data_IF_843115487293
#
_entry.id   IF_843115487293
#
_cell.length_a   1.000
_cell.length_b   1.000
_cell.length_c   1.000
_cell.angle_alpha   90.00
_cell.angle_beta   90.00
_cell.angle_gamma   90.00
#
_symmetry.space_group_name_H-M   'P 1'
#
loop_
_entity.id
_entity.type
_entity.pdbx_description
1 polymer ?
#
# COMPACT_ATOMS: atom_id res chain seq x y z
N UNK A 1 -17.10 3.47 4.36
CA UNK A 1 -16.26 2.14 4.38
C UNK A 1 -15.63 1.86 5.91
N UNK A 2 -14.34 2.60 5.76
CA UNK A 2 -13.88 2.42 6.83
C UNK A 2 -13.36 2.84 8.07
N UNK A 3 -15.18 2.80 8.77
CA UNK A 3 -15.24 3.34 10.39
C UNK A 3 -14.43 2.32 10.90
N UNK A 4 -14.54 1.20 11.08
CA UNK A 4 -13.91 0.03 11.81
C UNK A 4 -12.76 -0.06 12.11
N UNK A 5 -11.75 0.95 11.18
CA UNK A 5 -10.17 0.91 11.54
C UNK A 5 -10.37 2.54 12.61
N UNK A 6 -11.26 3.13 12.97
CA UNK A 6 -11.11 4.16 14.17
C UNK A 6 -10.72 3.84 15.20
N UNK A 7 -10.53 3.00 15.59
CA UNK A 7 -9.94 2.38 16.80
C UNK A 7 -8.75 2.85 17.13
N UNK A 8 -8.00 2.72 15.80
CA UNK A 8 -6.18 2.86 15.53
C UNK A 8 -6.49 4.27 15.47
N UNK A 9 -5.38 4.39 15.96
CA UNK A 9 -4.45 6.07 15.70
C UNK A 9 -3.85 6.35 14.66
N UNK A 10 -3.34 5.16 14.09
CA UNK A 10 -2.22 4.40 13.19
C UNK A 10 -2.49 3.84 12.18
N UNK A 11 -2.51 4.08 11.11
CA UNK A 11 -2.51 2.81 9.82
C UNK A 11 -1.94 3.12 8.86
N UNK A 12 -1.68 1.95 8.12
CA UNK A 12 -0.21 1.59 7.66
C UNK A 12 -1.35 1.13 6.55
N UNK A 13 -1.06 1.54 4.94
CA UNK A 13 -1.76 1.24 3.95
C UNK A 13 -0.46 0.77 2.58
N UNK A 14 -0.59 -0.69 2.59
CA UNK A 14 0.71 -1.35 2.14
C UNK A 14 0.51 -2.60 1.34
N UNK A 15 1.42 -3.21 0.17
CA UNK A 15 0.73 -4.12 -0.71
C UNK A 15 1.81 -3.74 -2.12
N UNK A 16 1.19 -4.44 -3.27
CA UNK A 16 2.20 -4.38 -4.33
C UNK A 16 2.10 -2.94 -4.68
N UNK A 17 2.90 -2.75 -5.44
CA UNK A 17 2.98 -1.92 -6.28
C UNK A 17 1.89 -1.72 -7.00
N UNK A 18 1.40 -0.44 -7.42
CA UNK A 18 0.11 -0.61 -8.77
C UNK A 18 -1.28 -0.95 -7.98
N UNK A 19 -1.28 -1.77 -7.05
CA UNK A 19 -2.31 -2.73 -6.57
C UNK A 19 -3.45 -1.82 -5.28
N UNK A 20 -3.80 -0.05 -5.82
CA UNK A 20 -4.04 0.76 -5.15
C UNK A 20 -4.28 1.35 -3.26
N UNK A 21 -2.74 1.14 -3.08
CA UNK A 21 -2.68 1.79 -1.93
C UNK A 21 -2.48 3.08 -1.83
N UNK A 22 -2.55 4.13 -2.74
CA UNK A 22 -2.67 5.39 -2.85
C UNK A 22 -4.30 5.75 -2.39
N UNK A 23 -5.03 5.20 -3.43
CA UNK A 23 -6.42 5.23 -3.40
C UNK A 23 -7.19 5.05 -2.45
N UNK A 24 -6.30 3.63 -1.92
CA UNK A 24 -7.31 3.06 -0.62
C UNK A 24 -6.71 4.05 0.67
N UNK A 25 -5.38 4.73 0.98
CA UNK A 25 -4.85 5.52 1.86
C UNK A 25 -5.81 6.80 1.82
N UNK A 26 -6.18 7.38 0.73
CA UNK A 26 -6.81 8.60 0.86
C UNK A 26 -8.00 8.29 1.16
N UNK A 27 -8.99 6.75 1.01
CA UNK A 27 -10.27 6.96 1.26
C UNK A 27 -10.07 6.58 2.58
N UNK A 28 -9.61 5.79 3.50
CA UNK A 28 -9.44 5.38 4.86
C UNK A 28 -9.23 6.89 5.49
N UNK A 29 -8.30 8.23 5.22
CA UNK A 29 -8.38 9.31 5.37
C UNK A 29 -9.04 9.67 5.50
N UNK A 30 -9.86 9.90 4.63
CA UNK A 30 -11.16 10.79 4.46
C UNK A 30 -12.41 10.04 5.16
N UNK A 31 -12.40 8.83 5.22
CA UNK A 31 -14.15 8.01 5.78
C UNK A 31 -13.20 8.77 7.54
N UNK A 32 -12.06 8.33 7.89
CA UNK A 32 -11.85 8.42 9.31
C UNK A 32 -11.54 10.22 10.10
N UNK A 33 -11.26 11.13 9.18
CA UNK A 33 -10.83 12.35 9.20
C UNK A 33 -9.58 12.79 9.41
N UNK A 34 -8.78 11.38 9.21
CA UNK A 34 -7.28 11.52 9.24
C UNK A 34 -6.33 12.10 8.23
N UNK A 35 -4.86 12.78 8.44
CA UNK A 35 -4.20 13.14 7.86
C UNK A 35 -3.92 11.92 7.41
N UNK A 36 -3.24 12.18 5.51
CA UNK A 36 -3.20 11.45 4.58
C UNK A 36 -1.75 11.61 4.61
N UNK A 37 -0.32 10.90 4.81
CA UNK A 37 0.99 10.69 4.71
C UNK A 37 0.99 10.12 3.68
N UNK A 38 1.67 10.55 2.18
CA UNK A 38 1.36 9.66 0.84
C UNK A 38 3.31 9.36 1.72
N UNK A 39 3.60 8.09 0.49
CA UNK A 39 5.18 7.62 0.24
C UNK A 39 6.36 8.92 -0.20
N UNK A 40 5.91 9.64 -0.41
CA UNK A 40 7.18 10.53 -0.76
C UNK A 40 7.70 11.84 0.58
N UNK A 41 6.79 11.23 1.30
CA UNK A 41 7.18 12.23 2.11
C UNK A 41 8.08 10.98 3.43
N UNK A 42 8.15 10.59 3.41
CA UNK A 42 8.98 8.78 3.83
C UNK A 42 10.47 8.98 3.19
N UNK A 43 10.92 9.29 2.16
CA UNK A 43 12.05 9.93 1.36
C UNK A 43 12.58 8.20 0.83
N UNK A 44 13.47 8.13 -0.10
CA UNK A 44 13.53 6.91 -1.17
C UNK A 44 14.23 5.91 -0.50
N UNK A 45 14.55 5.86 0.53
CA UNK A 45 16.29 5.57 0.99
C UNK A 45 16.03 3.78 2.01
N UNK A 46 16.71 3.84 2.77
CA UNK A 46 16.51 2.82 4.20
C UNK A 46 15.89 3.43 5.10
N UNK A 47 16.23 5.33 5.23
CA UNK A 47 15.38 6.23 6.16
C UNK A 47 14.08 5.79 6.27
N UNK A 48 13.23 5.87 5.68
CA UNK A 48 11.69 5.12 5.98
C UNK A 48 11.20 4.39 7.27
N UNK A 49 12.67 3.37 7.71
CA UNK A 49 11.90 2.74 9.16
C UNK A 49 12.70 3.78 10.15
N UNK A 50 13.61 4.49 9.89
CA UNK A 50 13.63 5.20 10.94
C UNK A 50 12.38 6.47 11.49
N UNK A 51 12.32 6.81 10.32
CA UNK A 51 11.47 8.18 10.00
C UNK A 51 10.01 7.50 10.57
N UNK A 52 9.50 6.49 9.77
CA UNK A 52 8.23 5.88 10.53
C UNK A 52 8.47 5.84 11.88
N UNK A 53 9.60 5.34 12.16
CA UNK A 53 9.61 5.06 13.84
C UNK A 53 9.15 5.79 14.45
N UNK A 54 10.09 6.63 14.26
CA UNK A 54 10.06 8.07 14.70
C UNK A 54 8.08 8.87 14.83
N UNK A 55 7.65 8.76 13.72
CA UNK A 55 6.68 9.70 13.58
C UNK A 55 5.64 8.56 13.91
N UNK A 56 6.08 7.51 14.30
CA UNK A 56 4.27 6.23 14.99
C UNK A 56 4.77 6.30 16.58
N UNK A 57 6.10 6.76 16.74
CA UNK A 57 5.97 7.09 18.33
C UNK A 57 5.23 8.42 18.84
N UNK A 58 4.35 9.15 18.22
CA UNK A 58 4.14 11.04 18.64
C UNK A 58 2.23 10.19 18.85
N UNK A 59 2.39 9.12 18.64
CA UNK A 59 0.25 8.44 18.77
C UNK A 59 -0.63 9.45 18.14
N UNK A 60 0.00 10.29 17.41
CA UNK A 60 -0.63 11.14 16.14
C UNK A 60 -1.55 10.41 15.04
N UNK A 61 -2.55 10.92 14.98
CA UNK A 61 -3.85 10.19 13.89
C UNK A 61 -3.17 10.17 12.99
N UNK A 62 -3.17 9.21 12.08
CA UNK A 62 -2.77 9.21 10.50
C UNK A 62 -2.90 8.29 9.50
N UNK A 63 -2.47 8.34 8.52
CA UNK A 63 -2.91 7.28 7.58
C UNK A 63 -1.69 7.17 6.67
N UNK A 64 -0.83 6.36 6.22
CA UNK A 64 0.45 6.11 5.74
C UNK A 64 0.25 5.35 4.64
N UNK A 65 0.83 5.75 3.28
CA UNK A 65 0.56 4.94 2.51
C UNK A 65 2.18 4.13 2.00
N UNK A 66 2.76 3.11 1.81
CA UNK A 66 3.81 2.71 1.97
C UNK A 66 4.28 1.69 1.50
N UNK A 67 4.10 1.13 -0.16
CA UNK A 67 3.57 -0.02 -0.63
C UNK A 67 4.91 -0.49 -0.47
N UNK A 68 6.42 0.73 -0.80
CA UNK A 68 7.84 -0.13 -0.70
C UNK A 68 8.18 -0.85 0.44
N UNK A 69 7.55 -0.48 1.61
CA UNK A 69 7.45 -1.02 2.71
C UNK A 69 7.01 -2.47 3.27
N UNK A 70 6.12 -2.94 2.11
CA UNK A 70 5.29 -4.24 2.19
C UNK A 70 6.67 -5.47 2.87
N UNK A 71 7.60 -5.36 2.59
CA UNK A 71 8.70 -6.50 2.80
C UNK A 71 9.02 -6.72 4.20
N UNK A 72 8.25 -5.19 4.93
CA UNK A 72 8.93 -5.06 6.61
C UNK A 72 7.40 -4.92 7.19
N UNK A 73 6.40 -4.68 6.79
CA UNK A 73 5.00 -4.03 7.90
C UNK A 73 5.19 -5.08 8.89
N UNK A 74 5.33 -6.16 9.18
CA UNK A 74 4.91 -6.92 10.49
C UNK A 74 6.50 -6.78 11.62
N UNK A 75 7.22 -5.62 11.04
CA UNK A 75 8.05 -5.38 12.05
C UNK A 75 7.86 -4.25 12.52
N UNK A 76 6.48 -3.60 12.38
CA UNK A 76 5.96 -1.97 12.54
C UNK A 76 5.70 -2.14 14.31
N UNK A 77 5.83 -1.22 14.81
CA UNK A 77 5.70 -1.03 16.32
C UNK A 77 4.29 -1.04 16.32
N UNK A 78 3.93 -1.85 17.66
CA UNK A 78 2.28 -1.14 17.99
C UNK A 78 1.76 -0.28 18.90
N UNK A 79 1.10 0.19 18.77
CA UNK A 79 -0.51 -0.72 18.13
C UNK A 79 -0.37 0.13 16.45
N UNK A 80 0.00 -0.21 15.57
CA UNK A 80 -0.26 0.13 14.57
C UNK A 80 -0.98 -0.80 13.69
N UNK A 81 -2.40 -0.25 12.90
CA UNK A 81 -3.33 -1.13 12.11
C UNK A 81 -2.12 -0.91 10.71
N UNK A 82 -1.96 -2.26 10.56
CA UNK A 82 -1.71 -2.47 8.82
C UNK A 82 -2.89 -2.92 7.44
N UNK A 83 -2.67 -2.30 6.61
CA UNK A 83 -4.06 -2.60 5.51
C UNK A 83 -3.53 -3.02 4.14
N UNK A 84 -3.65 -4.23 4.00
CA UNK A 84 -2.52 -4.65 2.86
C UNK A 84 -3.31 -5.02 1.24
N UNK A 85 -3.28 -4.19 0.30
CA UNK A 85 -4.24 -4.03 -0.50
C UNK A 85 -4.10 -5.43 -1.44
N UNK A 86 -5.09 -6.15 -2.06
CA UNK A 86 -5.10 -7.45 -2.81
C UNK A 86 -5.67 -6.50 -4.35
N UNK A 87 -5.22 -6.94 -5.30
CA UNK A 87 -5.65 -6.65 -6.81
C UNK A 87 -4.95 -7.52 -7.50
N UNK A 88 -5.89 -8.15 -8.36
CA UNK A 88 -5.86 -9.09 -9.46
C UNK A 88 -3.93 -8.86 -10.30
N UNK A 89 -3.19 -9.95 -10.40
CA UNK A 89 -2.17 -9.61 -10.57
C UNK A 89 -1.37 -9.12 -12.16
N UNK A 90 -2.41 -9.55 -12.99
CA UNK A 90 -2.30 -9.51 -14.61
C UNK A 90 -2.79 -7.89 -14.46
N UNK A 91 -3.66 -7.43 -13.66
CA UNK A 91 -3.91 -6.19 -13.59
C UNK A 91 -2.93 -5.22 -12.77
N UNK A 92 -2.40 -5.72 -11.75
CA UNK A 92 -0.66 -5.22 -11.36
C UNK A 92 -0.05 -4.83 -12.58
N UNK A 93 0.03 -5.79 -13.22
CA UNK A 93 1.34 -6.20 -14.51
C UNK A 93 0.87 -5.18 -15.31
N UNK A 94 -0.41 -4.84 -16.06
CA UNK A 94 -0.37 -3.86 -17.40
C UNK A 94 -0.21 -2.69 -16.74
N UNK A 95 -0.55 -2.29 -15.46
CA UNK A 95 -0.43 -1.04 -15.06
C UNK A 95 1.08 -0.39 -14.33
N UNK A 96 1.69 -1.75 -14.14
CA UNK A 96 3.40 -1.26 -14.09
C UNK A 96 3.81 -1.18 -15.23
N UNK A 97 3.15 -1.85 -16.49
CA UNK A 97 4.31 -1.75 -17.64
C UNK A 97 3.27 -0.65 -18.40
N UNK A 98 2.09 -0.17 -18.45
CA UNK A 98 1.99 1.47 -18.98
C UNK A 98 2.51 2.44 -18.21
N UNK A 99 3.55 2.19 -17.21
CA UNK A 99 4.44 3.25 -16.43
C UNK A 99 5.86 3.01 -16.72
N UNK A 100 6.29 1.76 -17.59
CA UNK A 100 7.67 1.14 -17.38
C UNK A 100 7.96 1.27 -15.98
N UNK A 101 7.47 0.41 -15.46
CA UNK A 101 7.84 0.57 -13.63
C UNK A 101 8.73 -0.73 -13.50
N UNK A 102 8.81 -1.54 -14.44
CA UNK A 102 9.10 -3.01 -14.00
C UNK A 102 10.82 -3.29 -14.30
N UNK A 103 11.22 -2.26 -15.42
CA UNK A 103 12.97 -2.70 -15.90
C UNK A 103 13.85 -2.71 -14.83
N UNK A 104 13.56 -1.41 -14.01
CA UNK A 104 14.55 -0.69 -12.48
C UNK A 104 14.24 -1.01 -11.59
N UNK A 105 12.56 -1.28 -11.40
CA UNK A 105 12.26 -1.40 -9.47
C UNK A 105 11.48 -2.74 -9.46
N UNK A 106 11.40 -3.47 -10.28
CA UNK A 106 11.03 -4.68 -9.43
C UNK A 106 12.19 -5.95 -9.38
N UNK A 107 13.41 -5.50 -9.87
CA UNK A 107 14.73 -6.46 -9.28
C UNK A 107 15.12 -5.99 -7.94
N UNK A 108 14.73 -4.98 -7.58
CA UNK A 108 15.41 -3.95 -6.37
C UNK A 108 14.20 -4.77 -5.39
N UNK A 109 13.09 -4.51 -5.68
CA UNK A 109 11.81 -5.10 -4.73
C UNK A 109 11.82 -6.45 -4.37
N UNK A 110 12.41 -7.22 -5.41
CA UNK A 110 12.55 -8.77 -5.33
C UNK A 110 13.40 -9.05 -4.36
N UNK A 111 14.70 -8.76 -4.33
CA UNK A 111 15.90 -8.90 -3.37
C UNK A 111 15.39 -8.32 -2.08
N UNK A 112 14.43 -7.91 -2.06
CA UNK A 112 13.64 -7.81 0.09
C UNK A 112 13.20 -8.95 0.01
N UNK A 113 12.91 -9.93 -0.81
CA UNK A 113 12.53 -11.17 -0.11
C UNK A 113 13.36 -11.99 -0.53
N UNK A 114 14.13 -12.41 -1.17
CA UNK A 114 15.52 -13.00 -1.21
C UNK A 114 14.91 -13.92 -2.31
N UNK A 115 14.04 -12.85 -3.56
CA UNK A 115 13.64 -13.71 -5.10
C UNK A 115 14.51 -13.51 -6.08
N UNK A 116 14.51 -14.01 -7.42
CA UNK A 116 15.34 -13.10 -8.58
C UNK A 116 14.11 -13.06 -9.26
N UNK A 117 14.58 -11.96 -10.57
CA UNK A 117 13.32 -11.86 -11.69
C UNK A 117 12.26 -13.27 -12.30
N UNK A 118 13.35 -14.04 -12.05
CA UNK A 118 12.50 -15.52 -13.01
C UNK A 118 11.71 -16.25 -12.13
N UNK A 119 11.80 -15.77 -10.79
CA UNK A 119 11.04 -16.76 -9.58
C UNK A 119 9.55 -15.94 -9.75
N UNK A 120 9.12 -15.35 -10.62
CA UNK A 120 7.42 -14.66 -11.14
C UNK A 120 7.95 -13.09 -10.50
N UNK A 121 6.53 -12.88 -11.07
CA UNK A 121 6.40 -10.95 -10.53
C UNK A 121 6.21 -10.57 -9.46
N UNK A 122 6.50 -9.43 -9.09
CA UNK A 122 6.98 -8.92 -7.29
C UNK A 122 5.29 -8.95 -6.74
N UNK A 123 4.59 -8.61 -7.13
CA UNK A 123 2.92 -8.60 -6.76
C UNK A 123 2.67 -10.28 -6.47
N UNK A 124 3.19 -11.00 -7.40
CA UNK A 124 2.86 -12.22 -6.66
C UNK A 124 3.36 -12.37 -5.22
N UNK A 125 4.81 -12.32 -5.33
CA UNK A 125 5.64 -12.67 -4.31
C UNK A 125 5.24 -11.92 -2.62
N UNK A 126 4.86 -10.71 -2.94
CA UNK A 126 4.41 -9.75 -2.14
C UNK A 126 3.30 -10.54 -1.31
N UNK A 127 1.88 -10.94 -1.77
CA UNK A 127 0.58 -11.29 -1.67
C UNK A 127 0.99 -12.32 -0.88
N UNK A 128 1.83 -13.55 -1.28
CA UNK A 128 2.31 -15.05 -1.07
C UNK A 128 3.24 -15.00 0.65
N UNK A 129 3.76 -13.65 0.26
CA UNK A 129 4.72 -13.30 1.90
C UNK A 129 3.88 -13.05 2.71
N UNK A 130 2.85 -11.92 2.39
CA UNK A 130 1.51 -11.60 3.08
C UNK A 130 0.88 -11.82 4.40
N UNK A 131 0.47 -13.30 3.17
CA UNK A 131 -0.78 -13.90 3.96
C UNK A 131 0.26 -15.67 4.22
N UNK A 132 1.32 -15.64 3.95
CA UNK A 132 2.10 -17.04 5.05
C UNK A 132 2.88 -16.65 6.35
N UNK A 133 3.77 -15.47 5.96
CA UNK A 133 4.90 -15.15 7.08
C UNK A 133 3.82 -13.44 7.80
N UNK A 134 3.59 -12.79 7.06
CA UNK A 134 3.31 -11.00 7.50
C UNK A 134 2.01 -11.20 8.30
N UNK A 135 0.84 -11.12 7.63
CA UNK A 135 -0.38 -11.24 8.15
C UNK A 135 0.09 -12.01 9.74
N UNK A 136 0.30 -13.14 9.67
CA UNK A 136 -0.15 -13.79 11.49
C UNK A 136 0.81 -13.35 12.09
N UNK A 137 1.75 -12.44 12.08
CA UNK A 137 2.68 -11.71 12.94
C UNK A 137 1.89 -10.20 13.36
N UNK A 138 1.19 -9.65 12.70
CA UNK A 138 0.85 -8.31 13.39
C UNK A 138 -0.51 -8.26 13.73
N UNK A 139 -0.52 -7.64 14.76
CA UNK A 139 -1.63 -7.54 15.78
C UNK A 139 -3.22 -6.87 15.30
N UNK A 140 -2.88 -6.18 14.11
CA UNK A 140 -4.22 -5.78 13.90
C UNK A 140 -4.32 -5.55 12.27
N UNK A 141 -4.12 -6.67 11.56
CA UNK A 141 -4.16 -6.94 9.85
C UNK A 141 -5.14 -6.89 9.42
N UNK A 142 -5.06 -6.00 8.30
CA UNK A 142 -6.59 -5.88 7.42
C UNK A 142 -5.90 -6.36 5.74
N UNK A 143 -7.09 -6.63 5.00
CA UNK A 143 -6.51 -7.13 3.73
C UNK A 143 -8.15 -6.39 2.97
N UNK A 144 -7.68 -5.42 1.60
CA UNK A 144 -8.55 -4.88 1.11
C UNK A 144 -8.08 -5.39 -0.46
N UNK A 145 -9.44 -5.93 -0.67
CA UNK A 145 -9.46 -5.80 -2.33
C UNK A 145 -9.97 -5.01 -3.54
N UNK A 146 -9.31 -4.22 -4.15
CA UNK A 146 -8.82 -3.50 -4.61
C UNK A 146 -10.25 -3.05 -5.51
N UNK A 147 -11.17 -4.19 -6.35
CA UNK A 147 -12.74 -4.07 -6.78
C UNK A 147 -13.30 -3.44 -5.49
N UNK A 148 -13.43 -4.11 -4.43
CA UNK A 148 -14.23 -3.16 -2.94
C UNK A 148 -14.13 -1.85 -3.03
N UNK A 149 -13.05 -1.30 -3.48
CA UNK A 149 -13.20 0.35 -3.49
C UNK A 149 -14.15 0.79 -4.29
N UNK A 150 -14.73 0.39 -5.03
CA UNK A 150 -15.66 0.64 -6.13
C UNK A 150 -17.28 1.42 -5.49
N UNK A 151 -17.04 0.77 -4.58
CA UNK A 151 -18.95 1.22 -3.48
C UNK A 151 -18.13 2.70 -3.09
N UNK A 152 -16.81 2.80 -2.76
CA UNK A 152 -16.71 4.19 -2.15
C UNK A 152 -16.76 5.62 -3.24
N UNK A 153 -17.44 6.65 -2.52
CA UNK A 153 -17.23 7.86 -3.35
C UNK A 153 -16.80 8.63 -4.26
N UNK A 154 -15.27 8.08 -3.54
CA UNK A 154 -14.14 9.17 -4.11
C UNK A 154 -13.72 7.86 -5.34
N UNK A 155 -14.15 6.59 -5.33
CA UNK A 155 -13.63 6.07 -7.22
C UNK A 155 -14.04 6.78 -8.11
N UNK A 156 -13.31 6.93 -9.31
CA UNK A 156 -13.83 7.12 -10.37
C UNK A 156 -13.89 5.58 -11.30
N UNK A 157 -14.66 5.79 -12.21
CA UNK A 157 -14.80 4.55 -13.23
C UNK A 157 -13.86 4.73 -14.13
N UNK A 158 -13.70 3.09 -14.51
CA UNK A 158 -12.34 2.85 -15.30
C UNK A 158 -12.59 3.35 -16.64
N UNK A 159 -13.74 3.64 -17.00
CA UNK A 159 -14.11 4.33 -18.35
C UNK A 159 -13.65 5.45 -18.14
N UNK A 160 -13.85 6.30 -17.24
CA UNK A 160 -13.08 7.51 -16.83
C UNK A 160 -11.92 8.22 -16.72
N UNK A 161 -11.12 7.08 -16.53
CA UNK A 161 -9.85 7.13 -16.62
C UNK A 161 -8.56 7.29 -17.83
N UNK A 162 -9.20 7.93 -18.80
CA UNK A 162 -8.36 7.35 -20.00
C UNK A 162 -7.29 8.12 -19.79
N UNK A 163 -6.88 9.43 -19.34
CA UNK A 163 -6.01 9.87 -19.37
C UNK A 163 -5.42 10.44 -17.50
N UNK A 164 -5.52 9.21 -17.09
CA UNK A 164 -5.26 9.32 -15.40
C UNK A 164 -3.29 9.02 -15.49
N UNK A 165 -3.07 10.10 -14.71
CA UNK A 165 -1.56 10.36 -14.34
C UNK A 165 -0.95 9.16 -13.72
N UNK A 166 0.10 8.87 -13.11
CA UNK A 166 0.88 8.22 -12.53
C UNK A 166 0.28 9.10 -10.79
N UNK A 167 -0.61 7.76 -9.95
CA UNK A 167 -0.86 8.51 -8.74
C UNK A 167 -2.40 8.91 -8.91
N UNK A 168 -2.60 9.34 -9.76
CA UNK A 168 -4.24 9.74 -10.08
C UNK A 168 -5.49 9.41 -9.64
N UNK A 169 -5.97 9.81 -8.53
CA UNK A 169 -7.47 9.32 -7.80
C UNK A 169 -8.67 9.91 -8.36
N UNK A 170 -7.95 11.06 -9.39
CA UNK A 170 -9.51 12.36 -9.32
C UNK A 170 -9.86 12.60 -10.38
N UNK A 171 -10.86 12.98 -11.11
CA UNK A 171 -10.90 13.72 -12.51
C UNK A 171 -10.50 15.13 -11.93
N UNK A 172 -9.30 15.81 -12.68
CA UNK A 172 -9.00 16.59 -12.35
C UNK A 172 -9.88 18.25 -13.40
#
# INVERSE_FOLDING_TARGET
MFEHLKKHSQIVVTGPQRAGTTICAKMIAHDLGYPFWPEERCGEDLAPYCLIREHLKEGQKAVYQLPAFSAWCHLLPKPVAVVFMLRDIDDIIASQKRINWTSFNEPRELAMYFRKPDQGPISRVKIDFWITIQKPRIASPYTVEYESLSEHPMWVEKAQRTNFGPRQTTLE
#
